data_IF_229278186964
#
_entry.id   IF_229278186964
#
_cell.length_a   1.000
_cell.length_b   1.000
_cell.length_c   1.000
_cell.angle_alpha   90.00
_cell.angle_beta   90.00
_cell.angle_gamma   90.00
#
_symmetry.space_group_name_H-M   'P 1'
#
loop_
_entity.id
_entity.type
_entity.pdbx_description
1 polymer ?
#
# COMPACT_ATOMS: atom_id res chain seq x y z
N UNK A 1 12.15 -2.17 18.74
CA UNK A 1 12.73 -2.93 18.11
C UNK A 1 13.21 -2.36 16.74
N UNK A 2 13.90 -1.79 16.80
CA UNK A 2 14.49 -0.59 15.51
C UNK A 2 14.99 -1.66 14.24
N UNK A 3 14.50 -1.22 13.23
CA UNK A 3 14.61 -2.02 11.90
C UNK A 3 15.75 -0.70 11.74
N UNK A 4 17.09 -1.89 11.43
CA UNK A 4 17.78 -0.82 11.10
C UNK A 4 18.03 -0.58 9.84
N UNK A 5 18.48 0.57 9.59
CA UNK A 5 18.59 1.46 8.35
C UNK A 5 19.82 0.79 7.88
N UNK A 6 19.69 -0.27 6.69
CA UNK A 6 20.68 -1.02 5.99
C UNK A 6 21.43 0.06 5.11
N UNK A 7 21.91 1.40 5.56
CA UNK A 7 23.02 2.18 4.64
C UNK A 7 24.63 1.67 4.68
N UNK A 8 24.40 1.05 3.83
CA UNK A 8 25.36 0.26 2.95
C UNK A 8 26.17 1.16 1.52
N UNK A 9 27.35 0.93 1.63
CA UNK A 9 27.47 2.03 0.22
C UNK A 9 26.50 1.46 -0.65
N UNK A 10 25.97 2.33 -1.59
CA UNK A 10 25.42 2.49 -2.90
C UNK A 10 25.55 1.07 -3.44
N UNK A 11 25.19 -0.01 -3.77
CA UNK A 11 25.49 -0.93 -5.12
C UNK A 11 25.26 -0.55 -6.20
N UNK A 12 26.53 0.18 -7.14
CA UNK A 12 25.99 0.07 -8.22
C UNK A 12 26.16 -1.11 -9.19
N UNK A 13 24.79 -1.14 -9.70
CA UNK A 13 24.15 -2.26 -10.47
C UNK A 13 24.43 -1.76 -12.28
N UNK A 14 25.32 -2.36 -12.72
CA UNK A 14 25.04 -3.04 -14.18
C UNK A 14 24.25 -3.81 -14.61
N UNK A 15 23.71 -3.37 -15.78
CA UNK A 15 22.52 -4.04 -16.93
C UNK A 15 23.34 -4.16 -17.75
N UNK A 16 24.04 -5.48 -18.28
CA UNK A 16 24.71 -5.23 -19.96
C UNK A 16 25.81 -4.37 -20.35
N UNK A 17 26.31 -3.83 -18.97
CA UNK A 17 27.50 -3.03 -19.51
C UNK A 17 27.37 -1.29 -19.12
N UNK A 18 25.75 -1.34 -18.59
CA UNK A 18 25.71 0.35 -18.93
C UNK A 18 25.42 -0.19 -17.21
N UNK A 19 25.51 1.10 -16.69
CA UNK A 19 25.22 1.61 -15.20
C UNK A 19 23.79 2.14 -15.10
N UNK A 20 22.94 1.43 -13.94
CA UNK A 20 21.40 1.94 -13.92
C UNK A 20 21.59 3.05 -12.74
N UNK A 21 20.22 3.91 -13.28
CA UNK A 21 20.45 5.08 -12.56
C UNK A 21 19.49 4.79 -11.37
N UNK A 22 19.94 5.16 -10.31
CA UNK A 22 19.54 5.28 -9.06
C UNK A 22 18.58 6.36 -8.35
N UNK A 23 17.58 5.68 -8.72
CA UNK A 23 16.51 6.79 -7.99
C UNK A 23 15.80 6.13 -6.95
N UNK A 24 15.14 7.69 -5.81
CA UNK A 24 14.82 7.81 -4.61
C UNK A 24 13.68 7.09 -4.73
N UNK A 25 12.84 6.81 -5.47
CA UNK A 25 11.21 6.46 -5.64
C UNK A 25 11.29 5.90 -7.08
N UNK A 26 10.63 4.79 -7.16
CA UNK A 26 10.53 3.71 -8.34
C UNK A 26 9.20 3.39 -8.51
N UNK A 27 8.61 3.35 -9.46
CA UNK A 27 6.63 3.05 -9.62
C UNK A 27 6.81 1.76 -10.29
N UNK A 28 6.24 0.79 -9.19
CA UNK A 28 6.63 -0.42 -9.92
C UNK A 28 4.97 -1.23 -9.79
N UNK A 29 4.20 -1.21 -10.71
CA UNK A 29 2.73 -2.34 -10.71
C UNK A 29 2.04 -0.92 -9.80
N UNK A 30 1.98 0.65 -9.74
CA UNK A 30 1.26 1.15 -9.11
C UNK A 30 1.84 1.70 -7.81
N UNK A 31 2.51 0.78 -7.50
CA UNK A 31 3.12 1.45 -6.05
C UNK A 31 4.65 2.38 -6.28
N UNK A 32 4.45 2.96 -5.30
CA UNK A 32 6.48 3.62 -5.10
C UNK A 32 7.15 2.92 -4.17
N UNK A 33 8.18 2.69 -4.30
CA UNK A 33 9.45 1.72 -3.86
C UNK A 33 10.08 2.94 -3.50
N UNK A 34 10.65 3.28 -2.25
CA UNK A 34 11.81 4.28 -1.86
C UNK A 34 13.18 3.22 -1.93
N UNK A 35 13.97 3.86 -2.26
CA UNK A 35 15.48 3.66 -1.71
C UNK A 35 15.73 2.90 -0.90
N UNK A 36 15.36 3.44 0.45
CA UNK A 36 15.68 2.66 1.92
C UNK A 36 14.26 1.68 1.64
N UNK A 37 13.74 1.12 1.32
CA UNK A 37 12.79 -0.15 1.22
C UNK A 37 11.47 0.62 2.33
N UNK A 38 11.45 1.68 2.69
CA UNK A 38 10.13 2.47 3.03
C UNK A 38 9.07 2.50 2.27
N UNK A 39 8.22 2.06 2.82
CA UNK A 39 6.69 1.81 1.93
C UNK A 39 5.77 3.32 2.69
N UNK A 40 6.42 3.99 3.40
CA UNK A 40 5.63 4.66 4.64
C UNK A 40 4.65 5.73 3.22
N UNK A 41 4.94 6.25 2.22
CA UNK A 41 4.54 7.14 1.63
C UNK A 41 3.03 6.61 0.51
N UNK A 42 3.27 5.16 0.28
CA UNK A 42 2.59 3.94 -0.27
C UNK A 42 1.21 3.33 0.79
N UNK A 43 1.91 2.88 2.15
CA UNK A 43 1.07 2.69 3.36
C UNK A 43 0.19 3.53 3.83
N UNK A 44 0.84 4.91 3.66
CA UNK A 44 -0.43 6.45 4.05
C UNK A 44 -1.60 6.43 2.87
N UNK A 45 -1.19 6.37 1.32
CA UNK A 45 -2.03 6.34 0.57
C UNK A 45 -2.97 5.10 0.55
N UNK A 46 -2.49 4.05 0.65
CA UNK A 46 -3.34 2.68 0.83
C UNK A 46 -4.68 3.26 1.85
N UNK A 47 -3.71 3.53 3.30
CA UNK A 47 -4.95 4.28 4.06
C UNK A 47 -5.79 5.37 4.32
N UNK A 48 -5.67 5.80 3.30
CA UNK A 48 -6.71 6.83 3.04
C UNK A 48 -7.66 6.16 1.54
N UNK A 49 -6.73 5.67 0.58
CA UNK A 49 -8.13 4.57 -0.07
C UNK A 49 -9.12 4.07 0.40
N UNK A 50 -8.55 3.18 1.28
CA UNK A 50 -9.57 2.45 2.59
C UNK A 50 -10.54 3.20 3.39
N UNK A 51 -9.77 4.65 3.84
CA UNK A 51 -10.84 5.34 4.48
C UNK A 51 -12.08 5.87 3.33
N UNK A 52 -11.49 5.77 2.26
CA UNK A 52 -12.80 6.28 0.93
C UNK A 52 -13.52 5.01 0.91
N UNK A 53 -12.85 3.86 1.13
CA UNK A 53 -14.17 3.12 0.49
C UNK A 53 -14.66 2.64 1.43
N UNK A 54 -14.36 2.58 3.01
CA UNK A 54 -15.12 2.75 4.39
C UNK A 54 -16.63 3.87 4.46
N UNK A 55 -16.03 5.40 3.85
CA UNK A 55 -16.66 6.00 4.21
C UNK A 55 -18.30 6.34 2.92
N UNK A 56 -17.79 5.45 1.57
CA UNK A 56 -18.33 4.89 0.59
C UNK A 56 -19.56 3.81 1.21
N UNK A 57 -19.60 3.23 2.24
CA UNK A 57 -20.48 2.24 2.47
C UNK A 57 -20.64 3.00 3.70
N UNK A 58 -20.62 3.76 4.13
CA UNK A 58 -21.33 4.70 5.32
C UNK A 58 -22.74 4.32 5.15
N UNK A 59 -23.42 3.86 4.18
CA UNK A 59 -25.19 4.00 4.26
C UNK A 59 -25.31 2.48 4.48
N UNK A 60 -24.56 1.55 4.44
CA UNK A 60 -24.39 0.23 4.47
C UNK A 60 -23.91 0.06 6.26
N UNK A 61 -23.21 0.58 6.88
CA UNK A 61 -22.96 0.43 7.61
C UNK A 61 -24.19 1.10 8.98
N UNK A 62 -24.63 2.05 8.35
CA UNK A 62 -25.79 2.77 8.77
C UNK A 62 -26.86 1.95 9.19
N UNK A 63 -27.14 1.13 8.65
CA UNK A 63 -28.61 0.00 8.27
C UNK A 63 -28.49 -0.80 9.25
N UNK A 64 -29.04 -0.46 10.24
CA UNK A 64 -29.80 -1.44 11.70
C UNK A 64 -30.13 -2.90 11.34
N UNK A 65 -29.82 -3.78 10.49
CA UNK A 65 -30.55 -4.64 9.99
C UNK A 65 -29.65 -5.76 8.99
N UNK A 66 -28.64 -5.22 8.90
CA UNK A 66 -27.14 -6.40 8.01
C UNK A 66 -26.92 -6.92 9.24
N UNK A 67 -27.20 -8.40 9.07
CA UNK A 67 -26.52 -9.19 10.00
C UNK A 67 -24.86 -8.94 9.44
N UNK A 68 -23.94 -9.15 11.12
CA UNK A 68 -22.32 -9.42 10.72
C UNK A 68 -22.01 -9.77 10.04
N UNK A 69 -22.49 -11.11 9.89
CA UNK A 69 -22.43 -12.09 8.20
C UNK A 69 -22.21 -11.42 7.46
N UNK A 70 -22.97 -10.78 6.74
CA UNK A 70 -22.55 -9.50 5.58
C UNK A 70 -21.74 -8.44 5.70
N UNK A 71 -22.08 -7.73 6.88
CA UNK A 71 -21.10 -7.12 6.71
C UNK A 71 -19.46 -7.06 6.84
N UNK A 72 -19.40 -8.03 7.20
CA UNK A 72 -17.99 -9.37 7.22
C UNK A 72 -17.26 -9.51 5.83
N UNK A 73 -18.63 -9.91 5.06
CA UNK A 73 -18.35 -10.32 3.55
C UNK A 73 -18.07 -9.19 2.63
N UNK A 74 -18.97 -7.98 2.83
CA UNK A 74 -18.90 -7.15 2.14
C UNK A 74 -17.43 -6.16 2.63
N UNK A 75 -17.09 -5.88 4.00
CA UNK A 75 -15.29 -5.43 3.90
C UNK A 75 -14.60 -6.59 3.24
N UNK A 76 -15.07 -7.90 3.16
CA UNK A 76 -13.80 -8.59 2.53
C UNK A 76 -13.69 -8.51 1.18
N UNK A 77 -14.79 -8.08 1.02
CA UNK A 77 -15.14 -8.20 -0.53
C UNK A 77 -14.78 -7.02 -1.29
N UNK A 78 -14.61 -5.74 -0.55
CA UNK A 78 -14.52 -4.11 -1.03
C UNK A 78 -13.47 -3.67 -0.44
N UNK A 79 -13.17 -3.04 1.00
CA UNK A 79 -12.12 -3.00 2.09
C UNK A 79 -11.09 -3.62 1.86
N UNK A 80 -11.00 -5.23 1.93
CA UNK A 80 -9.91 -6.16 2.44
C UNK A 80 -8.73 -6.06 0.82
N UNK A 81 -9.85 -5.69 -0.14
CA UNK A 81 -8.48 -6.14 -1.58
C UNK A 81 -7.97 -4.77 -1.49
N UNK A 82 -8.16 -3.28 -0.87
CA UNK A 82 -7.67 -1.94 -1.24
C UNK A 82 -6.78 -1.67 -0.34
N UNK A 83 -6.81 -2.18 0.92
CA UNK A 83 -5.72 -2.42 1.68
C UNK A 83 -4.84 -3.33 1.19
N UNK A 84 -5.06 -4.28 0.89
CA UNK A 84 -3.79 -5.44 0.24
C UNK A 84 -2.96 -5.03 -0.47
N UNK A 85 -3.63 -4.36 -1.36
CA UNK A 85 -3.64 -4.22 -3.10
C UNK A 85 -3.42 -2.92 -3.82
N UNK A 86 -4.36 -2.05 -3.37
CA UNK A 86 -4.94 -1.09 -3.16
C UNK A 86 -4.02 0.43 -3.67
N UNK A 87 -2.79 -0.19 -4.15
CA UNK A 87 -1.67 1.01 -4.91
C UNK A 87 -2.64 2.16 -5.37
#
# INVERSE_FOLDING_TARGET
MLLQDCFGPAPSLTLTGEVIEQVNKFCYLGSYISLGGRIMDEESARIQKVRLAFVNLRHLWCRRYFRLSVEGRVYAATVRPVLLYGA
#
